data_IF_629870997359
#
_entry.id   IF_629870997359
#
_cell.length_a   1.000
_cell.length_b   1.000
_cell.length_c   1.000
_cell.angle_alpha   90.00
_cell.angle_beta   90.00
_cell.angle_gamma   90.00
#
_symmetry.space_group_name_H-M   'P 1'
#
loop_
_entity.id
_entity.type
_entity.pdbx_description
1 polymer ?
#
# COMPACT_ATOMS: atom_id res chain seq x y z
N UNK A 1 -21.58 -0.10 17.42
CA UNK A 1 -21.67 1.43 16.73
C UNK A 1 -20.00 1.69 16.77
N UNK A 2 -19.96 1.82 15.26
CA UNK A 2 -18.59 1.99 14.60
C UNK A 2 -17.79 3.39 14.89
N UNK A 3 -17.00 3.30 15.61
CA UNK A 3 -16.01 4.82 15.65
C UNK A 3 -14.51 4.55 15.16
N UNK A 4 -14.45 5.85 14.74
CA UNK A 4 -12.88 6.07 14.66
C UNK A 4 -12.21 6.58 15.26
N UNK A 5 -10.90 5.97 15.03
CA UNK A 5 -9.80 6.90 15.66
C UNK A 5 -9.20 7.94 15.46
N UNK A 6 -8.45 8.28 16.41
CA UNK A 6 -7.77 9.71 16.02
C UNK A 6 -6.36 8.62 15.44
N UNK A 7 -5.76 10.13 14.83
CA UNK A 7 -4.55 9.96 13.60
C UNK A 7 -3.84 9.15 14.74
N UNK A 8 -3.48 9.86 16.28
CA UNK A 8 -2.55 9.06 17.04
C UNK A 8 -2.95 7.84 17.80
N UNK A 9 -4.05 7.50 17.96
CA UNK A 9 -4.81 6.72 18.64
C UNK A 9 -4.46 5.32 17.35
N UNK A 10 -4.46 5.88 16.08
CA UNK A 10 -4.05 4.66 14.63
C UNK A 10 -3.15 4.11 14.50
N UNK A 11 -1.73 5.40 14.80
CA UNK A 11 -0.42 4.78 15.09
C UNK A 11 -0.21 4.29 16.31
N UNK A 12 -0.74 4.58 17.53
CA UNK A 12 -0.40 4.10 18.69
C UNK A 12 -0.67 2.50 18.85
N UNK A 13 -1.85 1.94 18.06
CA UNK A 13 -2.25 0.97 17.77
C UNK A 13 -1.93 -0.24 16.98
N UNK A 14 -1.88 1.05 15.87
CA UNK A 14 -1.11 0.11 14.42
C UNK A 14 -2.41 -1.24 14.03
N UNK A 15 -3.91 -0.76 13.85
CA UNK A 15 -4.80 -1.68 13.35
C UNK A 15 -6.15 -0.76 13.15
N UNK A 16 -6.40 -0.18 12.16
CA UNK A 16 -7.35 0.55 11.58
C UNK A 16 -7.67 -0.10 10.20
N UNK A 17 -9.23 0.61 9.87
CA UNK A 17 -9.35 0.22 8.77
C UNK A 17 -9.17 1.53 7.50
N UNK A 18 -10.29 1.35 6.34
CA UNK A 18 -9.94 2.46 5.15
C UNK A 18 -10.14 3.79 5.42
N UNK A 19 -11.27 4.17 6.79
CA UNK A 19 -11.33 4.70 7.42
C UNK A 19 -10.55 5.60 8.43
N UNK A 20 -9.42 4.75 8.90
CA UNK A 20 -8.64 5.49 9.67
C UNK A 20 -7.39 6.12 8.73
N UNK A 21 -7.38 5.33 7.62
CA UNK A 21 -6.09 5.49 6.99
C UNK A 21 -6.61 6.73 6.13
N UNK A 22 -7.63 6.86 5.67
CA UNK A 22 -8.02 8.25 5.14
C UNK A 22 -8.27 9.13 6.24
N UNK A 23 -8.32 9.27 7.03
CA UNK A 23 -7.87 10.23 7.74
C UNK A 23 -6.83 10.26 8.27
N UNK A 24 -5.95 9.62 8.48
CA UNK A 24 -4.58 10.05 8.41
C UNK A 24 -3.97 10.46 7.53
N UNK A 25 -4.48 10.14 6.05
CA UNK A 25 -4.06 10.95 4.45
C UNK A 25 -4.20 12.12 4.56
N UNK A 26 -5.37 12.04 4.65
CA UNK A 26 -6.60 13.64 4.96
C UNK A 26 -5.88 14.59 5.83
N UNK A 27 -5.29 14.40 7.27
CA UNK A 27 -4.87 15.02 7.95
C UNK A 27 -3.12 15.51 6.92
N UNK A 28 -2.76 14.41 7.24
CA UNK A 28 -1.40 14.49 6.25
C UNK A 28 -0.95 16.01 4.74
N UNK A 29 -2.32 15.39 4.56
CA UNK A 29 -2.52 16.23 3.22
C UNK A 29 -2.99 18.30 3.21
N UNK A 30 -3.90 18.20 4.60
CA UNK A 30 -4.34 18.98 4.99
C UNK A 30 -3.09 19.89 5.82
N UNK A 31 -1.89 19.59 6.26
CA UNK A 31 -0.86 19.73 6.97
C UNK A 31 0.36 20.38 5.70
N UNK A 32 0.43 19.44 4.75
CA UNK A 32 1.07 20.05 3.23
C UNK A 32 0.53 21.10 2.79
N UNK A 33 -0.58 21.29 2.64
CA UNK A 33 -1.24 22.66 1.81
C UNK A 33 -1.39 23.71 3.00
N UNK A 34 -1.29 23.36 4.50
CA UNK A 34 -0.97 24.69 5.21
C UNK A 34 0.25 24.92 5.03
N UNK A 35 1.68 23.94 5.23
CA UNK A 35 3.34 24.35 5.25
C UNK A 35 3.75 24.37 4.10
N UNK A 36 3.00 24.19 3.18
CA UNK A 36 3.81 24.15 1.84
C UNK A 36 3.05 24.28 0.82
N UNK A 37 2.24 25.97 0.98
CA UNK A 37 0.92 26.21 0.08
C UNK A 37 1.72 26.33 -1.66
N UNK A 38 2.48 26.68 -1.98
CA UNK A 38 3.18 27.14 -2.97
C UNK A 38 2.82 26.05 -4.20
N UNK A 39 3.00 24.58 -3.44
CA UNK A 39 3.23 23.36 -4.51
C UNK A 39 1.90 22.63 -3.93
N UNK A 40 1.25 22.76 -2.64
CA UNK A 40 0.66 21.60 -1.87
C UNK A 40 -0.65 22.43 -1.75
N UNK A 41 -0.85 23.44 -1.91
CA UNK A 41 -2.10 24.39 -1.53
C UNK A 41 -3.47 23.44 -2.23
N UNK A 42 -4.77 23.03 -1.34
CA UNK A 42 -5.77 22.25 -1.88
C UNK A 42 -6.94 21.96 -0.97
N UNK A 43 -8.00 22.11 -1.57
CA UNK A 43 -8.90 21.45 -0.34
C UNK A 43 -8.87 19.66 -0.18
N UNK A 44 -8.96 19.39 0.86
CA UNK A 44 -9.06 18.14 1.60
C UNK A 44 -10.34 17.66 1.88
N UNK A 45 -10.95 16.16 1.46
CA UNK A 45 -11.68 16.05 2.37
C UNK A 45 -11.56 14.68 2.22
N UNK A 46 -12.70 14.05 2.91
CA UNK A 46 -12.86 12.12 3.16
C UNK A 46 -14.47 12.44 2.06
N UNK A 47 -14.02 11.11 1.58
CA UNK A 47 -14.92 10.68 0.50
C UNK A 47 -15.47 9.03 0.60
N UNK A 48 -16.62 8.97 1.23
CA UNK A 48 -17.36 7.97 1.68
C UNK A 48 -18.34 7.16 0.38
N UNK A 49 -18.23 6.26 0.14
CA UNK A 49 -18.60 5.65 -0.81
C UNK A 49 -18.60 3.95 -0.84
N UNK A 50 -18.74 3.76 -2.32
CA UNK A 50 -18.44 2.08 -2.13
C UNK A 50 -17.39 1.74 -3.26
N UNK A 51 -16.58 0.93 -3.57
CA UNK A 51 -15.75 0.94 -4.49
C UNK A 51 -15.41 -0.85 -5.03
N UNK A 52 -14.46 -1.22 -6.28
CA UNK A 52 -14.97 -2.52 -6.13
C UNK A 52 -12.89 -2.79 -6.20
N UNK A 53 -12.80 -3.95 -5.73
CA UNK A 53 -13.04 -4.70 -4.94
C UNK A 53 -13.44 -4.70 -3.57
N UNK A 54 -13.40 -3.32 -3.45
CA UNK A 54 -13.61 -3.12 -1.74
C UNK A 54 -14.60 -3.00 -1.01
N UNK A 55 -15.73 -2.96 -1.56
CA UNK A 55 -16.84 -2.89 -0.96
C UNK A 55 -17.29 -1.47 -0.37
N UNK A 56 -17.46 -1.09 0.91
CA UNK A 56 -17.51 0.54 1.43
C UNK A 56 -16.10 0.83 2.05
N UNK A 57 -16.01 2.28 1.77
CA UNK A 57 -14.42 2.35 1.42
C UNK A 57 -14.98 4.02 1.67
N UNK A 58 -13.54 4.45 2.25
CA UNK A 58 -13.15 5.59 2.28
C UNK A 58 -11.98 5.83 1.35
N UNK A 59 -11.81 7.49 0.76
CA UNK A 59 -11.32 7.73 -0.02
C UNK A 59 -11.05 8.72 0.44
N UNK A 60 -9.41 9.36 0.21
CA UNK A 60 -9.04 11.14 0.00
C UNK A 60 -9.11 11.98 -0.81
N UNK A 61 -10.06 12.83 -1.15
CA UNK A 61 -10.20 13.78 -2.45
C UNK A 61 -9.35 14.97 -2.07
N UNK A 62 -8.39 15.12 -3.28
CA UNK A 62 -7.64 16.50 -3.01
C UNK A 62 -8.29 17.56 -3.76
N UNK A 63 -8.82 18.62 -3.91
CA UNK A 63 -8.46 19.55 -4.95
C UNK A 63 -8.02 20.50 -5.09
N UNK A 64 -6.95 20.74 -6.12
CA UNK A 64 -5.93 21.53 -6.11
C UNK A 64 -7.00 23.06 -6.52
N UNK A 65 -6.34 23.91 -6.07
CA UNK A 65 -6.59 25.44 -5.74
C UNK A 65 -6.08 26.21 -7.39
N UNK A 66 -4.38 25.50 -7.12
CA UNK A 66 -3.98 26.38 -8.43
C UNK A 66 -4.38 25.81 -9.81
N UNK A 67 -4.73 24.37 -10.07
CA UNK A 67 -5.04 23.94 -11.48
C UNK A 67 -6.43 23.24 -11.57
N UNK A 68 -7.23 23.18 -10.59
CA UNK A 68 -8.73 23.06 -10.51
C UNK A 68 -8.76 21.52 -11.10
N UNK A 69 -7.72 20.52 -10.76
CA UNK A 69 -7.79 19.42 -10.73
C UNK A 69 -7.91 18.85 -9.54
N UNK A 70 -9.01 17.44 -9.40
CA UNK A 70 -9.37 16.31 -8.26
C UNK A 70 -9.05 15.48 -8.56
N UNK A 71 -8.34 14.73 -7.50
CA UNK A 71 -7.93 13.42 -7.42
C UNK A 71 -8.22 12.82 -6.28
N UNK A 72 -8.84 11.31 -6.52
CA UNK A 72 -9.14 10.55 -5.32
C UNK A 72 -8.16 9.57 -4.83
N UNK A 73 -7.45 9.48 -3.67
CA UNK A 73 -6.34 8.84 -3.05
C UNK A 73 -6.93 7.57 -2.25
N UNK A 74 -6.53 6.25 -2.36
CA UNK A 74 -6.59 5.38 -1.79
C UNK A 74 -5.36 5.03 -0.78
N UNK A 75 -5.81 5.73 0.45
CA UNK A 75 -5.12 6.05 1.32
C UNK A 75 -4.16 3.95 2.04
N UNK A 76 -4.89 3.07 1.08
CA UNK A 76 -4.50 1.42 1.75
C UNK A 76 -3.53 1.42 1.14
N UNK A 77 -3.24 1.39 -0.01
CA UNK A 77 -2.15 1.02 -1.44
C UNK A 77 -1.60 2.58 -2.32
N UNK A 78 -1.49 3.47 -1.58
CA UNK A 78 -0.64 4.61 -1.85
C UNK A 78 -1.21 5.49 -3.34
N UNK A 79 -2.47 4.94 -4.17
CA UNK A 79 -2.70 4.54 -5.27
C UNK A 79 -3.55 6.42 -5.37
N UNK A 80 -3.70 7.06 -6.63
CA UNK A 80 -4.21 8.11 -7.35
C UNK A 80 -4.76 8.18 -8.44
N UNK A 81 -6.30 8.48 -8.52
CA UNK A 81 -7.22 8.46 -9.51
C UNK A 81 -7.58 9.87 -9.66
N UNK A 82 -7.47 10.45 -11.12
CA UNK A 82 -8.31 11.54 -11.74
C UNK A 82 -9.43 11.06 -11.54
N UNK A 83 -10.34 12.51 -11.53
CA UNK A 83 -11.35 12.84 -10.89
C UNK A 83 -12.25 12.30 -12.67
N UNK A 84 -11.89 12.03 -13.60
CA UNK A 84 -11.76 11.58 -15.29
C UNK A 84 -11.26 10.12 -15.40
N UNK A 85 -11.06 9.58 -14.50
CA UNK A 85 -10.52 8.20 -14.58
C UNK A 85 -11.23 6.92 -14.09
N UNK A 86 -11.94 6.87 -15.77
CA UNK A 86 -12.63 5.50 -16.13
C UNK A 86 -12.31 4.29 -15.13
N UNK A 87 -11.12 4.24 -15.02
CA UNK A 87 -10.99 2.61 -14.16
C UNK A 87 -10.26 2.72 -12.63
N UNK A 88 -10.78 4.17 -12.05
CA UNK A 88 -11.14 4.73 -10.54
C UNK A 88 -12.10 3.41 -10.04
N UNK A 89 -11.22 2.63 -8.92
CA UNK A 89 -11.85 1.51 -8.20
C UNK A 89 -13.12 2.34 -7.70
N UNK A 90 -13.56 3.33 -7.29
CA UNK A 90 -14.05 4.43 -6.43
C UNK A 90 -15.28 4.42 -7.51
N UNK A 91 -16.93 3.59 -7.41
CA UNK A 91 -17.49 3.47 -8.12
C UNK A 91 -18.77 3.94 -7.83
N UNK A 92 -18.89 4.45 -6.35
CA UNK A 92 -19.72 5.23 -5.99
C UNK A 92 -19.89 6.15 -4.84
N UNK A 93 -19.78 7.66 -4.62
CA UNK A 93 -19.70 8.51 -4.12
C UNK A 93 -21.25 9.07 -2.86
N UNK A 94 -20.83 8.35 -1.89
CA UNK A 94 -22.42 8.77 -1.19
C UNK A 94 -22.02 10.29 -0.59
N UNK A 95 -21.44 10.74 0.42
CA UNK A 95 -20.86 11.65 1.42
C UNK A 95 -19.37 12.47 1.04
N UNK A 96 -19.09 13.33 1.15
CA UNK A 96 -17.42 14.35 1.35
C UNK A 96 -17.91 14.87 2.58
N UNK A 97 -16.74 15.08 3.13
CA UNK A 97 -16.52 15.19 4.21
C UNK A 97 -15.50 15.88 4.00
N UNK A 98 -15.62 17.54 4.84
CA UNK A 98 -14.37 18.44 5.22
C UNK A 98 -14.21 18.61 6.55
N UNK A 99 -13.21 19.71 6.83
CA UNK A 99 -13.40 20.29 8.31
C UNK A 99 -14.01 21.08 8.66
N UNK A 100 -15.28 21.78 7.46
CA UNK A 100 -16.08 22.71 7.99
C UNK A 100 -17.39 21.94 7.74
N UNK A 101 -17.86 21.44 7.08
CA UNK A 101 -19.09 20.35 6.69
C UNK A 101 -18.99 19.13 6.43
N UNK A 102 -20.37 18.62 6.14
CA UNK A 102 -20.20 16.91 5.65
C UNK A 102 -21.49 17.37 4.57
N UNK A 103 -21.34 16.84 3.25
CA UNK A 103 -21.80 16.82 2.05
C UNK A 103 -22.71 16.00 1.36
N UNK A 104 -24.29 15.37 1.59
CA UNK A 104 -24.34 14.58 0.77
C UNK A 104 -24.90 14.51 -0.61
N UNK A 105 -24.06 13.09 -0.88
CA UNK A 105 -24.34 13.65 -2.97
C UNK A 105 -26.16 13.08 -2.92
N UNK A 106 -26.54 13.64 -3.82
CA UNK A 106 -28.18 13.71 -3.89
C UNK A 106 -28.43 13.59 -5.57
N UNK A 107 -27.25 13.55 -6.20
CA UNK A 107 -27.19 13.45 -7.66
C UNK A 107 -27.65 12.08 -8.21
N UNK A 108 -28.27 11.61 -9.44
CA UNK A 108 -28.74 10.30 -10.05
C UNK A 108 -27.20 9.73 -10.29
N UNK A 109 -26.13 10.00 -10.39
CA UNK A 109 -25.06 9.66 -10.36
C UNK A 109 -23.85 9.82 -9.24
N UNK A 110 -23.29 8.39 -8.91
CA UNK A 110 -22.12 8.15 -7.87
C UNK A 110 -21.08 7.85 -8.87
N UNK A 111 -20.62 7.96 -9.61
CA UNK A 111 -19.13 7.92 -10.24
C UNK A 111 -18.52 8.93 -9.86
N UNK A 112 -16.96 8.98 -9.69
CA UNK A 112 -16.11 9.97 -9.62
C UNK A 112 -16.65 10.82 -11.34
N UNK A 113 -16.04 10.40 -12.65
CA UNK A 113 -16.02 11.36 -13.46
C UNK A 113 -17.53 11.48 -14.08
N UNK A 114 -18.38 11.35 -13.31
CA UNK A 114 -20.20 11.41 -13.71
C UNK A 114 -20.50 12.45 -12.92
N UNK A 115 -20.00 12.68 -11.39
CA UNK A 115 -19.86 13.93 -10.13
C UNK A 115 -19.65 14.80 -10.90
N UNK A 116 -20.85 16.17 -10.47
CA UNK A 116 -20.38 17.73 -10.57
C UNK A 116 -19.87 17.85 -8.91
N UNK A 117 -18.92 18.19 -8.97
CA UNK A 117 -18.20 18.76 -7.16
C UNK A 117 -18.60 19.73 -6.65
N UNK A 118 -19.51 20.81 -7.81
CA UNK A 118 -19.77 22.10 -6.85
C UNK A 118 -20.95 21.85 -5.40
N UNK A 119 -20.40 21.72 -4.34
CA UNK A 119 -20.92 21.83 -3.41
C UNK A 119 -21.06 23.39 -3.19
N UNK A 120 -21.68 23.94 -3.52
CA UNK A 120 -22.64 25.34 -3.40
C UNK A 120 -23.80 24.92 -3.96
N UNK A 121 -24.25 23.91 -4.94
CA UNK A 121 -24.94 23.49 -5.67
C UNK A 121 -25.82 22.55 -4.97
N UNK A 122 -27.12 22.90 -4.25
CA UNK A 122 -27.46 22.46 -3.58
C UNK A 122 -28.78 21.55 -3.93
N UNK A 123 -28.75 21.93 -5.56
CA UNK A 123 -29.40 20.43 -6.26
C UNK A 123 -29.15 18.98 -5.97
N UNK A 124 -27.24 19.35 -5.94
CA UNK A 124 -26.82 18.07 -6.45
C UNK A 124 -26.13 18.38 -4.82
N UNK A 125 -25.83 18.56 -3.94
CA UNK A 125 -25.48 18.47 -2.95
C UNK A 125 -25.84 19.63 -1.80
N UNK A 126 -26.49 18.41 -0.48
CA UNK A 126 -26.92 18.32 0.79
C UNK A 126 -26.18 18.57 1.42
N UNK A 127 -26.41 19.63 2.25
CA UNK A 127 -24.95 19.92 3.37
C UNK A 127 -25.47 19.67 4.77
N UNK A 128 -24.63 19.08 5.75
CA UNK A 128 -25.23 18.91 6.97
C UNK A 128 -25.87 20.51 7.54
N UNK A 129 -24.44 21.00 7.66
CA UNK A 129 -24.83 22.13 8.25
C UNK A 129 -25.56 23.40 7.01
N UNK A 130 -26.43 24.16 7.58
CA UNK A 130 -27.25 24.97 6.45
C UNK A 130 -27.57 26.36 7.41
N UNK A 131 -28.33 27.05 6.23
CA UNK A 131 -28.99 28.41 7.26
C UNK A 131 -30.28 28.14 8.03
N UNK A 132 -30.60 26.58 7.76
CA UNK A 132 -31.75 25.92 8.78
C UNK A 132 -31.24 25.78 10.28
N UNK A 133 -29.63 24.93 9.53
CA UNK A 133 -28.89 24.13 11.01
C UNK A 133 -27.79 24.57 10.64
N UNK A 134 -27.48 25.54 11.44
CA UNK A 134 -26.35 26.28 11.60
C UNK A 134 -24.66 26.15 12.11
N UNK A 135 -23.66 25.80 12.28
CA UNK A 135 -22.81 25.23 12.89
C UNK A 135 -22.74 26.08 14.52
N UNK A 136 -22.55 25.29 15.02
CA UNK A 136 -22.90 25.68 16.35
C UNK A 136 -21.98 27.02 16.70
N UNK A 137 -22.23 28.07 17.53
CA UNK A 137 -21.51 29.06 17.56
C UNK A 137 -19.90 29.46 17.84
N UNK A 138 -20.26 28.18 19.12
CA UNK A 138 -18.87 27.50 20.24
C UNK A 138 -18.40 26.67 18.40
N UNK A 139 -17.04 26.99 17.94
CA UNK A 139 -16.47 26.00 17.12
C UNK A 139 -15.90 24.62 17.93
N UNK A 140 -16.62 23.83 17.07
CA UNK A 140 -16.40 22.26 17.60
C UNK A 140 -14.89 21.81 17.72
N UNK A 141 -14.27 21.78 18.81
CA UNK A 141 -12.59 21.57 18.84
C UNK A 141 -12.43 20.08 18.28
N UNK A 142 -11.10 19.98 17.15
CA UNK A 142 -11.17 18.99 16.54
C UNK A 142 -10.37 17.61 18.05
N UNK A 143 -10.67 16.68 17.96
CA UNK A 143 -10.64 15.56 18.38
C UNK A 143 -9.40 15.12 17.78
N UNK A 144 -8.69 15.36 16.34
CA UNK A 144 -7.48 14.94 16.14
C UNK A 144 -6.03 15.90 17.00
N UNK A 145 -5.07 15.94 17.61
CA UNK A 145 -3.77 15.47 18.19
C UNK A 145 -3.08 16.92 16.98
N UNK A 146 -2.98 17.37 17.11
CA UNK A 146 -2.16 18.83 16.29
C UNK A 146 -1.15 18.64 15.68
N UNK A 147 -0.48 17.56 16.63
CA UNK A 147 0.81 17.38 16.25
C UNK A 147 1.39 15.51 16.62
N UNK A 148 1.37 15.03 15.71
CA UNK A 148 1.28 13.57 15.94
C UNK A 148 3.08 13.26 16.95
N UNK A 149 3.27 12.45 17.60
CA UNK A 149 4.10 12.07 18.01
C UNK A 149 4.18 10.17 17.00
N UNK A 150 5.56 10.26 16.78
CA UNK A 150 6.17 9.00 15.92
C UNK A 150 7.20 8.40 16.35
N UNK A 151 6.99 7.27 16.84
CA UNK A 151 8.50 6.24 17.14
C UNK A 151 9.51 6.12 16.32
N UNK A 152 10.54 6.34 16.73
CA UNK A 152 11.90 5.79 15.53
C UNK A 152 11.75 4.54 15.44
N UNK A 153 12.16 4.10 13.87
CA UNK A 153 12.38 3.00 13.27
C UNK A 153 12.44 1.87 14.18
N UNK A 154 12.70 0.81 14.99
CA UNK A 154 13.19 -0.16 15.17
C UNK A 154 14.14 -0.92 14.70
N UNK A 155 15.45 -0.62 13.84
CA UNK A 155 16.59 -1.41 13.27
C UNK A 155 16.71 -2.78 13.90
N UNK A 156 16.37 -2.73 15.26
CA UNK A 156 17.26 -4.34 16.03
C UNK A 156 16.18 -5.43 15.36
N UNK A 157 14.94 -4.81 16.07
CA UNK A 157 13.53 -5.90 15.95
C UNK A 157 13.44 -6.01 14.06
N UNK A 158 13.68 -5.14 13.42
CA UNK A 158 13.60 -5.26 12.08
C UNK A 158 14.77 -6.35 11.46
N UNK A 159 16.15 -6.40 11.78
CA UNK A 159 16.58 -7.55 11.95
C UNK A 159 16.45 -8.90 12.48
N UNK A 160 16.13 -9.10 13.81
CA UNK A 160 15.45 -10.12 14.23
C UNK A 160 13.97 -10.72 13.65
N UNK A 161 13.32 -9.58 13.31
CA UNK A 161 11.98 -10.69 12.43
C UNK A 161 12.91 -11.10 11.02
N UNK A 162 13.68 -10.03 10.10
CA UNK A 162 14.10 -10.63 8.87
C UNK A 162 14.86 -12.30 8.97
N UNK A 163 15.78 -12.59 9.80
CA UNK A 163 16.01 -13.45 10.15
C UNK A 163 15.01 -14.58 10.48
N UNK A 164 13.99 -14.40 11.49
CA UNK A 164 12.85 -15.25 11.83
C UNK A 164 12.09 -15.58 10.52
N UNK A 165 11.76 -14.58 9.14
CA UNK A 165 10.69 -14.81 8.55
C UNK A 165 11.87 -15.59 7.31
N UNK A 166 13.09 -15.60 7.26
CA UNK A 166 13.90 -16.33 6.05
C UNK A 166 14.32 -17.30 6.65
N UNK A 167 14.32 -17.96 8.05
CA UNK A 167 14.12 -19.04 8.41
C UNK A 167 12.95 -19.93 8.44
N UNK A 168 11.88 -19.33 8.72
CA UNK A 168 10.30 -19.75 9.02
C UNK A 168 9.82 -20.30 7.62
N UNK A 169 10.29 -18.97 6.16
CA UNK A 169 9.67 -19.56 4.66
C UNK A 169 10.66 -20.48 4.55
N UNK A 170 11.98 -21.03 4.67
CA UNK A 170 12.90 -21.99 4.16
C UNK A 170 12.18 -23.05 4.74
N UNK A 171 12.33 -23.16 5.94
CA UNK A 171 11.53 -24.48 6.83
C UNK A 171 10.45 -24.67 6.51
N UNK A 172 9.50 -23.82 5.83
CA UNK A 172 7.76 -23.98 4.93
C UNK A 172 8.28 -24.86 4.07
N UNK A 173 8.45 -24.16 3.49
CA UNK A 173 9.15 -24.87 1.67
C UNK A 173 9.47 -26.14 1.71
N UNK A 174 10.77 -26.19 2.53
CA UNK A 174 11.08 -28.02 3.27
C UNK A 174 9.61 -28.54 3.32
N UNK A 175 8.80 -28.06 4.43
CA UNK A 175 7.98 -29.02 4.73
C UNK A 175 6.89 -29.15 3.81
N UNK A 176 6.05 -28.28 2.77
CA UNK A 176 5.67 -28.20 1.33
C UNK A 176 6.08 -29.41 0.42
N UNK A 177 7.40 -29.30 0.28
CA UNK A 177 7.81 -30.26 -0.35
C UNK A 177 8.27 -31.26 -0.04
N UNK A 178 7.70 -32.37 -1.14
CA UNK A 178 7.96 -34.25 -0.91
C UNK A 178 9.59 -34.60 -1.14
N UNK A 179 10.35 -33.47 -2.05
CA UNK A 179 11.61 -33.69 -2.45
C UNK A 179 12.77 -32.88 -1.84
N UNK A 180 13.98 -33.26 -1.34
CA UNK A 180 15.16 -32.57 -0.85
C UNK A 180 14.99 -30.92 -1.64
N UNK A 181 15.30 -30.20 -0.52
CA UNK A 181 15.18 -29.24 -0.98
C UNK A 181 16.43 -28.09 -0.55
N UNK A 182 17.35 -27.46 -1.75
CA UNK A 182 18.32 -26.92 -1.19
C UNK A 182 18.03 -25.34 -1.78
N UNK A 183 18.56 -24.51 -0.70
CA UNK A 183 18.98 -23.10 -0.88
C UNK A 183 20.44 -22.89 -1.86
N UNK A 184 20.34 -21.83 -3.01
CA UNK A 184 21.56 -21.03 -3.26
C UNK A 184 22.02 -19.74 -2.68
N UNK A 185 22.46 -19.84 -1.50
CA UNK A 185 22.88 -18.44 -1.16
C UNK A 185 23.73 -17.79 -1.79
N UNK A 186 24.55 -17.42 -2.77
CA UNK A 186 25.34 -16.78 -3.61
C UNK A 186 24.03 -16.06 -4.32
N UNK A 187 22.45 -17.06 -5.14
CA UNK A 187 21.94 -16.30 -5.69
C UNK A 187 21.18 -15.85 -4.42
N UNK A 188 20.72 -15.97 -3.68
CA UNK A 188 20.11 -15.52 -2.52
C UNK A 188 20.75 -14.14 -2.09
N UNK A 189 22.05 -13.85 -1.87
CA UNK A 189 23.00 -12.66 -1.57
C UNK A 189 22.21 -11.46 -2.50
N UNK A 190 22.57 -12.09 -4.14
CA UNK A 190 21.95 -11.47 -4.62
C UNK A 190 20.78 -10.79 -4.88
N UNK A 191 19.62 -11.51 -4.40
CA UNK A 191 18.50 -11.21 -4.63
C UNK A 191 18.00 -10.22 -3.69
N UNK A 192 18.76 -10.25 -2.23
CA UNK A 192 18.40 -9.05 -1.42
C UNK A 192 18.96 -7.98 -1.73
N UNK A 193 19.97 -7.83 -2.38
CA UNK A 193 20.75 -6.53 -2.79
C UNK A 193 19.91 -5.95 -3.90
N UNK A 194 18.72 -6.75 -4.45
CA UNK A 194 17.49 -6.15 -5.64
C UNK A 194 16.50 -5.75 -4.52
N UNK A 195 16.14 -6.18 -3.31
CA UNK A 195 14.88 -6.59 -2.49
C UNK A 195 15.13 -4.35 -1.97
N UNK A 196 16.08 -4.17 -1.82
CA UNK A 196 16.80 -2.86 -1.11
C UNK A 196 16.36 -1.68 -2.44
N UNK A 197 16.91 -2.21 -3.66
CA UNK A 197 16.22 -1.40 -4.69
C UNK A 197 14.98 -1.18 -4.80
N UNK A 198 14.27 -2.13 -4.83
CA UNK A 198 12.89 -2.19 -5.19
C UNK A 198 12.25 -1.50 -3.56
N UNK A 199 12.42 -1.06 -2.88
CA UNK A 199 12.15 -0.28 -1.47
C UNK A 199 12.96 0.97 -1.94
N UNK A 200 13.39 1.46 -2.91
CA UNK A 200 14.19 2.78 -3.21
C UNK A 200 13.58 3.58 -4.23
N UNK A 201 12.63 2.42 -4.90
CA UNK A 201 12.23 2.80 -6.11
C UNK A 201 10.58 3.25 -5.88
N UNK A 202 9.95 2.35 -4.37
CA UNK A 202 8.62 2.86 -4.47
C UNK A 202 9.19 3.90 -3.01
N UNK A 203 9.60 4.22 -2.55
CA UNK A 203 9.65 5.58 -2.09
C UNK A 203 9.98 7.07 -3.27
N UNK A 204 11.16 6.93 -3.90
CA UNK A 204 11.60 7.58 -4.80
C UNK A 204 11.06 7.98 -6.20
N UNK A 205 10.05 7.24 -6.59
CA UNK A 205 9.49 6.87 -7.80
C UNK A 205 10.58 6.31 -9.16
N UNK A 206 11.91 6.10 -8.37
CA UNK A 206 12.76 5.73 -9.66
C UNK A 206 12.32 4.76 -10.31
N UNK A 207 12.98 4.49 -11.66
CA UNK A 207 12.24 3.54 -12.63
C UNK A 207 13.41 2.75 -12.45
N UNK A 208 13.02 1.57 -11.98
CA UNK A 208 14.37 0.23 -11.92
C UNK A 208 13.93 -0.25 -13.96
N UNK A 209 15.17 -0.73 -14.11
CA UNK A 209 15.38 -1.28 -15.97
C UNK A 209 15.28 -2.66 -15.50
N UNK A 210 13.78 -3.47 -15.28
CA UNK A 210 13.96 -4.77 -15.39
C UNK A 210 15.19 -5.74 -15.86
N UNK A 211 15.51 -5.44 -17.64
CA UNK A 211 16.40 -5.89 -18.13
C UNK A 211 18.24 -5.68 -17.02
N UNK A 212 18.11 -4.88 -16.73
CA UNK A 212 18.94 -4.72 -15.73
C UNK A 212 18.90 -6.33 -14.43
N UNK A 213 17.76 -5.92 -13.88
CA UNK A 213 17.82 -6.67 -12.99
C UNK A 213 17.81 -8.03 -13.22
N UNK A 214 17.14 -8.59 -14.40
CA UNK A 214 17.57 -9.82 -15.22
C UNK A 214 18.41 -10.39 -15.85
N UNK A 215 20.05 -9.37 -16.24
CA UNK A 215 21.12 -9.31 -16.64
C UNK A 215 21.92 -9.96 -14.64
N UNK A 216 21.43 -8.97 -13.98
CA UNK A 216 21.95 -9.33 -13.00
C UNK A 216 21.92 -10.60 -11.92
N UNK A 217 20.45 -11.25 -12.39
CA UNK A 217 20.47 -12.99 -12.03
C UNK A 217 20.74 -13.48 -13.27
N UNK A 218 20.84 -13.44 -14.00
CA UNK A 218 21.28 -14.17 -15.22
C UNK A 218 23.27 -14.65 -15.05
N UNK A 219 23.44 -13.41 -14.57
CA UNK A 219 25.13 -13.60 -14.13
C UNK A 219 25.53 -14.43 -13.31
N UNK A 220 25.03 -14.73 -12.62
CA UNK A 220 24.92 -15.82 -11.25
C UNK A 220 24.16 -17.33 -11.55
N UNK A 221 23.67 -17.24 -11.97
CA UNK A 221 22.25 -18.40 -12.68
C UNK A 221 23.21 -19.33 -13.47
N UNK A 222 23.91 -18.50 -13.83
CA UNK A 222 25.40 -19.65 -14.91
C UNK A 222 24.19 -21.02 -16.24
N UNK A 223 23.20 -19.99 -16.90
CA UNK A 223 22.32 -20.28 -18.36
C UNK A 223 21.31 -21.17 -17.10
N UNK A 224 21.51 -21.68 -16.07
CA UNK A 224 19.90 -22.47 -15.11
C UNK A 224 18.71 -21.08 -15.73
N UNK A 225 17.59 -22.09 -16.28
CA UNK A 225 15.97 -21.08 -16.10
C UNK A 225 15.73 -20.83 -14.32
N UNK A 226 15.32 -19.53 -14.45
CA UNK A 226 14.93 -19.02 -13.11
C UNK A 226 13.51 -18.29 -13.77
N UNK A 227 12.74 -19.23 -12.18
CA UNK A 227 10.87 -18.85 -12.12
C UNK A 227 11.37 -18.21 -10.80
N UNK A 228 10.56 -17.37 -10.65
CA UNK A 228 10.22 -16.08 -9.09
C UNK A 228 10.04 -15.27 -9.83
N UNK A 229 9.63 -14.19 -8.48
CA UNK A 229 9.21 -12.82 -7.83
C UNK A 229 9.63 -12.16 -6.76
N UNK A 230 10.01 -11.07 -6.37
CA UNK A 230 9.59 -10.16 -5.50
C UNK A 230 7.93 -9.92 -4.87
N UNK A 231 8.11 -10.24 -4.18
CA UNK A 231 6.57 -10.04 -3.03
C UNK A 231 6.98 -8.91 -2.10
N UNK A 232 5.80 -8.11 -1.66
CA UNK A 232 5.85 -6.92 -0.82
C UNK A 232 4.77 -6.95 -0.01
N UNK A 233 4.93 -6.74 1.46
CA UNK A 233 3.77 -7.01 2.03
C UNK A 233 3.92 -5.74 3.29
N UNK A 234 2.90 -5.15 3.55
CA UNK A 234 2.87 -4.37 4.78
C UNK A 234 2.58 -5.86 5.71
N UNK A 235 3.61 -6.00 7.05
CA UNK A 235 3.59 -6.67 7.87
C UNK A 235 2.23 -6.64 8.88
N UNK A 236 1.83 -7.36 8.67
CA UNK A 236 0.85 -7.77 9.77
C UNK A 236 1.40 -9.04 11.16
N UNK A 237 1.37 -10.17 10.22
CA UNK A 237 2.17 -11.45 11.46
C UNK A 237 2.69 -11.95 10.35
N UNK A 238 3.87 -13.07 10.83
CA UNK A 238 4.66 -13.77 9.94
C UNK A 238 3.68 -14.93 8.71
N UNK A 239 2.50 -15.41 9.28
CA UNK A 239 1.49 -16.86 8.80
C UNK A 239 1.09 -16.22 7.82
N UNK A 240 0.78 -14.75 7.45
CA UNK A 240 0.32 -14.32 6.52
C UNK A 240 1.40 -13.77 4.91
N UNK A 241 2.54 -13.79 5.67
CA UNK A 241 3.90 -13.81 4.97
C UNK A 241 3.84 -15.19 4.18
N UNK A 242 4.04 -16.39 5.40
CA UNK A 242 3.88 -17.28 4.53
C UNK A 242 2.92 -17.73 3.58
N UNK A 243 2.06 -17.43 4.16
CA UNK A 243 0.88 -17.99 3.02
C UNK A 243 1.34 -17.69 1.57
N UNK A 244 1.38 -15.89 1.78
CA UNK A 244 1.93 -15.02 0.86
C UNK A 244 2.92 -15.95 -0.22
N UNK A 245 3.77 -16.12 0.55
CA UNK A 245 5.06 -17.31 -0.45
C UNK A 245 4.33 -18.71 -1.06
N UNK A 246 3.85 -19.23 0.01
CA UNK A 246 3.08 -20.50 -0.59
C UNK A 246 2.01 -20.43 -1.81
N UNK A 247 1.01 -19.46 -1.77
CA UNK A 247 0.28 -18.93 -2.81
C UNK A 247 0.89 -18.72 -4.17
N UNK A 248 2.15 -18.14 -4.43
CA UNK A 248 3.27 -18.35 -5.28
C UNK A 248 3.37 -19.84 -6.20
N UNK A 249 3.13 -20.82 -5.69
CA UNK A 249 3.39 -22.10 -6.02
C UNK A 249 4.50 -22.61 -7.00
N UNK A 250 5.82 -21.52 -5.87
CA UNK A 250 6.74 -21.69 -6.70
C UNK A 250 7.73 -22.69 -6.20
N UNK A 251 7.58 -23.08 -5.56
CA UNK A 251 8.36 -24.43 -4.25
C UNK A 251 7.29 -25.76 -4.74
N UNK A 252 6.54 -25.87 -5.74
CA UNK A 252 5.93 -27.10 -6.42
C UNK A 252 6.96 -27.19 -7.32
N UNK A 253 7.95 -26.20 -7.48
CA UNK A 253 8.90 -26.90 -9.44
C UNK A 253 9.15 -28.56 -8.97
N UNK A 254 8.91 -28.88 -10.07
CA UNK A 254 9.16 -30.41 -10.14
C UNK A 254 10.41 -31.12 -10.71
N UNK A 255 11.22 -30.18 -10.91
CA UNK A 255 12.80 -30.26 -11.56
C UNK A 255 13.48 -31.45 -10.70
N UNK A 256 14.01 -32.51 -10.69
CA UNK A 256 14.84 -33.25 -10.14
C UNK A 256 15.99 -32.44 -9.73
N UNK A 257 16.63 -31.64 -10.36
CA UNK A 257 17.63 -30.97 -9.91
C UNK A 257 17.81 -29.31 -9.38
N UNK A 258 16.30 -29.33 -9.25
CA UNK A 258 15.89 -27.77 -8.93
C UNK A 258 16.35 -27.65 -7.67
N UNK A 259 16.74 -26.35 -7.77
CA UNK A 259 17.15 -25.80 -6.47
C UNK A 259 16.56 -24.10 -6.02
N UNK A 260 16.35 -23.69 -4.99
CA UNK A 260 15.92 -22.61 -4.70
C UNK A 260 16.83 -21.22 -4.05
N UNK A 261 16.14 -20.14 -4.44
CA UNK A 261 16.81 -19.03 -3.94
C UNK A 261 15.95 -18.18 -3.11
N UNK A 262 16.06 -17.66 -1.96
CA UNK A 262 15.08 -16.82 -0.83
C UNK A 262 15.91 -15.71 -0.31
N UNK A 263 15.55 -14.55 -0.67
CA UNK A 263 16.19 -13.26 0.23
C UNK A 263 14.45 -12.96 0.74
N UNK A 264 15.11 -12.36 1.67
CA UNK A 264 13.93 -11.62 2.83
C UNK A 264 14.60 -10.22 3.51
N UNK A 265 13.64 -9.10 3.16
CA UNK A 265 14.26 -8.17 3.57
C UNK A 265 13.03 -7.43 4.03
N UNK A 266 13.48 -6.93 5.70
CA UNK A 266 12.57 -5.99 6.73
C UNK A 266 12.69 -4.56 6.38
N UNK A 267 12.08 -3.57 6.20
CA UNK A 267 12.38 -2.31 6.26
C UNK A 267 11.70 -1.25 7.64
N UNK A 268 11.97 -0.77 8.40
CA UNK A 268 11.10 -0.33 9.62
C UNK A 268 11.26 1.50 9.26
N UNK A 269 9.76 1.46 9.22
CA UNK A 269 9.16 2.77 9.56
C UNK A 269 9.12 3.53 10.84
N UNK A 270 8.96 4.94 10.72
CA UNK A 270 8.34 5.12 12.22
C UNK A 270 6.68 4.46 12.69
N UNK A 271 6.59 4.63 14.27
CA UNK A 271 5.50 3.68 14.76
C UNK A 271 5.14 2.09 14.85
N UNK A 272 6.68 1.92 14.35
CA UNK A 272 6.35 0.04 14.09
C UNK A 272 5.66 -0.08 12.67
N UNK A 273 6.04 0.49 12.16
CA UNK A 273 4.90 -0.04 10.68
C UNK A 273 6.44 -0.62 9.61
N UNK A 274 6.49 -1.64 9.31
CA UNK A 274 7.33 -2.30 8.46
C UNK A 274 6.87 -3.15 6.98
N UNK A 275 8.11 -2.69 6.22
CA UNK A 275 7.71 -3.02 4.61
C UNK A 275 8.31 -4.47 4.40
N UNK A 276 7.74 -5.31 4.21
CA UNK A 276 8.68 -6.82 4.30
C UNK A 276 8.72 -7.33 2.52
N UNK A 277 9.94 -7.31 2.18
CA UNK A 277 9.92 -8.05 1.00
C UNK A 277 10.89 -9.00 0.76
N UNK A 278 10.57 -10.28 -0.08
CA UNK A 278 10.44 -11.75 -0.30
C UNK A 278 11.10 -11.62 -1.50
N UNK A 279 12.23 -12.51 -1.62
CA UNK A 279 12.04 -12.63 -3.49
C UNK A 279 12.55 -14.14 -3.23
N UNK A 280 11.16 -15.21 -3.93
CA UNK A 280 11.87 -16.49 -3.98
C UNK A 280 11.92 -16.94 -5.35
N UNK A 281 12.51 -17.62 -5.96
CA UNK A 281 12.96 -18.26 -6.98
C UNK A 281 13.74 -19.55 -7.29
N UNK A 282 12.62 -20.69 -7.88
CA UNK A 282 13.60 -21.52 -8.41
C UNK A 282 14.13 -21.73 -9.64
N UNK A 283 15.02 -22.44 -9.58
CA UNK A 283 16.49 -22.65 -10.39
C UNK A 283 16.50 -24.00 -10.59
N UNK A 284 16.03 -24.24 -12.32
CA UNK A 284 15.66 -25.59 -13.04
C UNK A 284 17.18 -25.61 -14.12
N UNK A 285 17.43 -26.63 -14.87
CA UNK A 285 18.79 -26.77 -15.81
C UNK A 285 17.96 -26.54 -16.74
N UNK A 286 18.65 -25.42 -17.49
CA UNK A 286 18.30 -24.84 -18.99
C UNK A 286 18.59 -26.02 -19.97
N UNK A 287 17.45 -26.25 -20.77
CA UNK A 287 16.86 -27.57 -21.91
C UNK A 287 18.04 -28.53 -22.13
N UNK A 288 17.33 -29.94 -21.82
CA UNK A 288 17.12 -30.97 -21.62
C UNK A 288 18.49 -31.38 -22.79
N UNK A 289 19.47 -32.74 -22.10
CA UNK A 289 20.30 -33.31 -22.73
C UNK A 289 19.11 -34.22 -24.41
N UNK A 290 19.33 -33.68 -25.28
CA UNK A 290 18.83 -34.73 -26.92
C UNK A 290 19.43 -35.98 -26.76
N UNK A 291 19.19 -36.54 -25.89
CA UNK A 291 19.64 -38.41 -25.85
C UNK A 291 19.89 -38.77 -27.70
N UNK A 292 20.67 -39.40 -27.75
CA UNK A 292 21.17 -39.69 -28.84
C UNK A 292 20.52 -41.05 -29.21
#
# INVERSE_FOLDING_TARGET
LDMWCTSQQFLDILAGDREEHAVLLANYFMFLSEEYPEEWEAEIFLVIGSGIPEGQTAYVMRRSINIEDIVFWDATNGLAFAQNDENCPLQNISCVVSYKNTYANIQPEGKPCQIDFDFENRLLWKPFYSKKFPLPNSHLPSIQEPKLLYTDPNKQFSAELEEELLDTIKNSIRGWRRAPTSFRGDVSNRLYGILEQLEDVRLHGKSLSVDDCITRVDSITKGRLVFGMPLHFPFTDVKDVVNGVEFTAIHESKHPDVEFALAVRVFPYASNVLSVWIFICALSPGKIQTGG
#
